data_IF_758564071230
#
_entry.id   IF_758564071230
#
_cell.length_a   1.000
_cell.length_b   1.000
_cell.length_c   1.000
_cell.angle_alpha   90.00
_cell.angle_beta   90.00
_cell.angle_gamma   90.00
#
_symmetry.space_group_name_H-M   'P 1'
#
loop_
_entity.id
_entity.type
_entity.pdbx_description
1 polymer ?
#
# COMPACT_ATOMS: atom_id res chain seq x y z
N UNK A 1 -3.48 -8.51 13.12
CA UNK A 1 -3.12 -9.47 12.17
C UNK A 1 -1.32 -8.84 13.18
N UNK A 2 -1.12 -7.93 12.21
CA UNK A 2 0.45 -7.18 12.76
C UNK A 2 0.35 -7.26 14.19
N UNK A 3 -0.43 -6.24 14.98
CA UNK A 3 -0.34 -5.92 16.39
C UNK A 3 -0.22 -7.24 16.80
N UNK A 4 -0.41 -8.22 16.48
CA UNK A 4 -0.98 -9.74 17.24
C UNK A 4 0.70 -10.38 17.00
N UNK A 5 0.72 -10.42 16.20
CA UNK A 5 2.19 -11.08 15.44
C UNK A 5 3.49 -10.71 16.34
N UNK A 6 3.02 -8.91 16.11
CA UNK A 6 4.72 -8.10 16.75
C UNK A 6 4.20 -8.83 18.25
N UNK A 7 3.35 -8.60 19.31
CA UNK A 7 2.99 -9.23 20.42
C UNK A 7 4.02 -10.64 20.95
N UNK A 8 3.31 -11.10 20.11
CA UNK A 8 4.05 -12.78 20.07
C UNK A 8 5.32 -12.61 19.93
N UNK A 9 5.79 -12.20 18.92
CA UNK A 9 8.01 -12.41 18.58
C UNK A 9 8.38 -11.33 19.61
N UNK A 10 7.88 -10.35 20.19
CA UNK A 10 8.63 -9.64 21.15
C UNK A 10 9.47 -10.22 22.19
N UNK A 11 8.34 -11.12 22.51
CA UNK A 11 9.11 -12.25 23.72
C UNK A 11 10.39 -13.26 23.19
N UNK A 12 10.28 -13.30 21.93
CA UNK A 12 11.37 -14.18 20.90
C UNK A 12 12.56 -13.60 20.55
N UNK A 13 12.20 -12.47 19.93
CA UNK A 13 13.21 -11.78 18.90
C UNK A 13 13.45 -10.44 19.27
N UNK A 14 14.53 -9.00 18.67
CA UNK A 14 14.38 -7.89 18.54
C UNK A 14 13.36 -6.83 18.37
N UNK A 15 13.22 -6.49 18.66
CA UNK A 15 11.71 -4.99 18.50
C UNK A 15 12.01 -4.61 16.85
N UNK A 16 12.58 -4.67 16.41
CA UNK A 16 12.68 -4.00 15.00
C UNK A 16 12.82 -5.06 14.08
N UNK A 17 12.85 -6.91 14.25
CA UNK A 17 12.61 -7.87 13.95
C UNK A 17 11.34 -8.29 13.94
N UNK A 18 10.81 -7.78 15.25
CA UNK A 18 9.62 -8.27 15.26
C UNK A 18 8.43 -7.56 14.62
N UNK A 19 8.56 -6.40 14.34
CA UNK A 19 7.83 -5.50 14.08
C UNK A 19 7.98 -5.66 12.49
N UNK A 20 8.79 -5.66 11.72
CA UNK A 20 8.98 -6.18 10.60
C UNK A 20 7.93 -7.42 9.76
N UNK A 21 8.37 -8.59 10.80
CA UNK A 21 7.77 -9.49 10.15
C UNK A 21 5.71 -9.69 10.37
N UNK A 22 5.41 -8.50 11.65
CA UNK A 22 4.58 -8.47 12.22
C UNK A 22 3.75 -7.59 11.26
N UNK A 23 4.59 -6.13 10.13
CA UNK A 23 3.98 -5.92 9.33
C UNK A 23 4.02 -6.46 7.61
N UNK A 24 4.63 -7.65 7.82
CA UNK A 24 4.83 -8.62 6.56
C UNK A 24 4.18 -9.54 6.41
N UNK A 25 3.12 -10.21 7.64
CA UNK A 25 2.76 -11.00 8.30
C UNK A 25 1.04 -10.21 7.94
N UNK A 26 0.56 -8.88 8.20
CA UNK A 26 -0.52 -8.12 7.76
C UNK A 26 -0.09 -7.91 6.40
N UNK A 27 0.44 -7.70 6.22
CA UNK A 27 0.83 -7.23 4.18
C UNK A 27 0.50 -8.23 3.37
N UNK A 28 1.23 -9.43 4.04
CA UNK A 28 0.28 -11.29 3.58
C UNK A 28 -0.90 -11.21 3.36
N UNK A 29 -1.59 -11.26 4.81
CA UNK A 29 -3.18 -11.02 5.05
C UNK A 29 -3.72 -10.23 4.42
N UNK A 30 -3.42 -8.94 4.17
CA UNK A 30 -3.84 -7.98 3.22
C UNK A 30 -4.66 -8.82 1.95
N UNK A 31 -3.23 -9.33 1.59
CA UNK A 31 -3.18 -9.91 0.16
C UNK A 31 -4.45 -10.85 -0.38
N UNK A 32 -4.34 -12.18 0.94
CA UNK A 32 -4.83 -13.22 0.97
C UNK A 32 -6.79 -12.77 1.04
N UNK A 33 -6.71 -11.50 1.96
CA UNK A 33 -8.15 -11.20 1.99
C UNK A 33 -8.70 -10.43 0.86
N UNK A 34 -7.73 -9.37 0.65
CA UNK A 34 -8.38 -8.49 -0.91
C UNK A 34 -8.63 -10.17 -2.16
N UNK A 35 -8.04 -11.09 -2.14
CA UNK A 35 -7.86 -12.01 -2.72
C UNK A 35 -9.47 -12.75 -2.34
N UNK A 36 -9.59 -13.27 -1.46
CA UNK A 36 -10.48 -14.29 -1.13
C UNK A 36 -11.71 -13.66 -0.92
N UNK A 37 -12.27 -12.27 -0.73
CA UNK A 37 -12.96 -11.60 -0.01
C UNK A 37 -13.55 -10.75 -1.15
N UNK A 38 -12.42 -9.72 -1.16
CA UNK A 38 -12.70 -8.20 -2.21
C UNK A 38 -13.16 -9.02 -3.48
N UNK A 39 -12.39 -10.02 -4.58
CA UNK A 39 -12.38 -9.91 -5.51
C UNK A 39 -12.88 -11.27 -6.02
N UNK A 40 -12.97 -12.33 -5.52
CA UNK A 40 -13.31 -13.57 -5.22
C UNK A 40 -12.56 -14.69 -5.93
N UNK A 41 -11.61 -14.21 -6.75
CA UNK A 41 -10.76 -14.98 -7.44
C UNK A 41 -10.09 -16.42 -7.47
N UNK A 42 -10.72 -17.22 -7.88
CA UNK A 42 -9.70 -18.63 -7.49
C UNK A 42 -8.75 -18.95 -8.59
N UNK A 43 -8.34 -18.24 -9.38
CA UNK A 43 -7.09 -18.56 -10.56
C UNK A 43 -5.71 -17.88 -10.14
N UNK A 44 -4.45 -18.33 -10.58
CA UNK A 44 -3.18 -18.54 -10.45
C UNK A 44 -2.66 -17.45 -9.31
N UNK A 45 -1.67 -17.48 -8.39
CA UNK A 45 -1.92 -16.63 -7.75
C UNK A 45 -0.52 -15.58 -7.80
N UNK A 46 0.78 -16.18 -8.45
CA UNK A 46 2.10 -15.86 -8.87
C UNK A 46 2.15 -14.83 -9.38
N UNK A 47 0.82 -14.92 -10.67
CA UNK A 47 1.30 -13.76 -12.35
C UNK A 47 0.24 -12.37 -11.30
N UNK A 48 -0.85 -12.26 -10.23
CA UNK A 48 -1.45 -11.73 -9.81
C UNK A 48 -0.62 -10.84 -8.69
N UNK A 49 0.05 -11.45 -7.97
CA UNK A 49 0.84 -10.89 -7.12
C UNK A 49 1.74 -10.02 -7.61
N UNK A 50 2.41 -10.66 -8.69
CA UNK A 50 3.76 -9.27 -9.24
C UNK A 50 3.13 -8.34 -10.03
N UNK A 51 1.65 -8.26 -10.42
CA UNK A 51 0.95 -7.19 -11.09
C UNK A 51 0.86 -6.69 -10.11
N UNK A 52 0.07 -7.15 -8.55
CA UNK A 52 -0.07 -6.56 -7.85
C UNK A 52 1.11 -5.67 -6.93
N UNK A 53 2.44 -5.87 -7.00
CA UNK A 53 3.97 -5.30 -6.35
C UNK A 53 3.83 -3.95 -7.70
N UNK A 54 4.13 -4.25 -8.99
CA UNK A 54 3.97 -3.51 -9.85
C UNK A 54 2.97 -2.54 -9.82
N UNK A 55 2.17 -2.72 -9.62
CA UNK A 55 0.91 -1.45 -9.74
C UNK A 55 1.48 -0.73 -8.25
N UNK A 56 1.77 -1.53 -7.37
CA UNK A 56 1.89 -0.63 -6.17
C UNK A 56 3.16 0.58 -5.93
N UNK A 57 4.12 -0.41 -7.08
CA UNK A 57 5.14 0.52 -7.29
C UNK A 57 5.48 1.78 -8.04
N UNK A 58 4.46 1.27 -9.18
CA UNK A 58 3.64 2.83 -10.30
C UNK A 58 2.75 3.73 -9.17
N UNK A 59 2.17 3.47 -8.22
CA UNK A 59 1.32 4.47 -7.68
C UNK A 59 2.19 5.01 -6.25
N UNK A 60 3.62 4.32 -5.82
CA UNK A 60 4.16 5.02 -5.11
C UNK A 60 4.52 6.16 -5.81
N UNK A 61 5.24 5.72 -7.21
CA UNK A 61 6.15 7.03 -7.56
C UNK A 61 4.81 8.00 -8.08
N UNK A 62 3.71 7.78 -8.57
CA UNK A 62 2.68 8.83 -8.79
C UNK A 62 2.40 9.68 -7.56
N UNK A 63 2.40 9.01 -6.38
CA UNK A 63 2.56 9.85 -5.31
C UNK A 63 3.51 10.79 -4.92
N UNK A 64 4.67 9.88 -5.02
CA UNK A 64 5.97 11.24 -4.74
C UNK A 64 6.21 12.39 -5.67
N UNK A 65 5.59 11.83 -7.34
CA UNK A 65 5.88 13.07 -8.32
C UNK A 65 4.53 13.46 -8.09
N UNK A 66 3.55 13.71 -7.74
CA UNK A 66 2.07 13.85 -7.18
C UNK A 66 2.26 15.26 -6.17
N UNK A 67 3.11 14.60 -5.29
CA UNK A 67 3.34 15.23 -3.92
C UNK A 67 4.37 16.33 -4.36
N UNK A 68 5.91 15.99 -4.48
CA UNK A 68 6.30 17.55 -5.44
C UNK A 68 6.06 18.37 -6.12
N UNK A 69 5.23 18.17 -6.86
CA UNK A 69 4.61 19.01 -8.41
C UNK A 69 3.49 19.79 -7.14
N UNK A 70 2.78 19.18 -6.77
CA UNK A 70 1.79 19.87 -5.33
C UNK A 70 2.45 21.04 -4.70
N UNK A 71 3.57 20.39 -4.16
CA UNK A 71 4.37 21.38 -2.73
C UNK A 71 4.59 22.93 -3.82
N UNK A 72 5.86 22.56 -4.91
CA UNK A 72 5.91 23.79 -5.78
C UNK A 72 4.75 24.39 -6.46
N UNK A 73 3.87 23.75 -6.56
CA UNK A 73 2.94 24.87 -7.00
C UNK A 73 1.82 25.41 -5.98
N UNK A 74 1.93 24.70 -4.57
CA UNK A 74 0.92 25.48 -3.29
C UNK A 74 2.19 26.30 -2.02
N UNK A 75 3.54 26.01 -2.54
CA UNK A 75 4.40 26.84 -1.86
C UNK A 75 4.24 28.13 -0.79
N UNK A 76 3.41 28.99 -1.62
CA UNK A 76 2.69 30.17 -0.59
C UNK A 76 1.86 29.79 0.33
N UNK A 77 1.36 28.59 0.25
CA UNK A 77 -0.53 28.54 1.45
C UNK A 77 0.01 28.11 3.14
N UNK A 78 -0.29 28.36 3.96
CA UNK A 78 -0.17 27.98 4.93
C UNK A 78 0.07 27.14 5.31
N UNK A 79 -0.58 26.05 4.46
CA UNK A 79 -0.98 24.36 4.58
C UNK A 79 -0.59 23.49 3.46
N UNK A 80 1.12 24.16 2.66
CA UNK A 80 0.72 23.60 0.94
C UNK A 80 1.65 22.37 1.76
N UNK A 81 2.14 21.50 2.85
CA UNK A 81 2.56 20.56 2.76
C UNK A 81 1.13 19.40 3.45
N UNK A 82 0.66 19.63 4.05
CA UNK A 82 -0.73 18.89 3.87
C UNK A 82 -1.35 18.37 2.89
N UNK A 83 -1.93 19.07 2.37
CA UNK A 83 -2.95 19.68 1.03
C UNK A 83 -1.68 18.66 -0.03
N UNK A 84 -0.68 18.88 -0.31
CA UNK A 84 0.11 18.16 -1.03
C UNK A 84 0.08 16.57 -0.87
N UNK A 85 0.43 15.91 0.72
CA UNK A 85 0.36 15.23 0.56
C UNK A 85 -0.92 14.52 0.79
N UNK A 86 -2.41 14.79 1.37
CA UNK A 86 -3.39 15.24 0.81
C UNK A 86 -3.56 14.59 -0.58
N UNK A 87 -3.53 15.23 -1.48
CA UNK A 87 -3.55 15.31 -2.66
C UNK A 87 -2.92 14.22 -3.78
N UNK A 88 -1.45 13.78 -3.16
CA UNK A 88 -0.99 13.13 -3.50
C UNK A 88 -1.63 11.36 -2.83
N UNK A 89 -1.98 11.66 -1.78
CA UNK A 89 -2.54 10.00 -1.05
C UNK A 89 -4.12 9.49 -2.20
N UNK A 90 -4.58 10.68 -1.93
CA UNK A 90 -5.57 10.66 -2.86
C UNK A 90 -5.41 9.76 -4.34
N UNK A 91 -5.25 10.27 -4.96
CA UNK A 91 -4.37 10.06 -6.43
C UNK A 91 -3.65 8.79 -6.33
N UNK A 92 -3.05 8.49 -5.40
CA UNK A 92 -2.46 6.94 -5.31
C UNK A 92 -3.18 6.18 -4.65
N UNK A 93 -4.29 6.39 -3.94
CA UNK A 93 -5.82 5.42 -3.44
C UNK A 93 -6.32 4.80 -4.84
N UNK A 94 -6.50 6.22 -5.71
CA UNK A 94 -7.11 6.00 -6.46
C UNK A 94 -6.88 5.31 -7.52
N UNK A 95 -5.52 5.59 -7.95
CA UNK A 95 -4.88 4.71 -8.69
C UNK A 95 -4.49 2.91 -8.37
N UNK A 96 -4.36 2.74 -7.06
CA UNK A 96 -4.02 2.45 -6.57
C UNK A 96 -5.62 0.67 -6.59
N UNK A 97 -6.92 1.41 -6.55
CA UNK A 97 -7.91 0.88 -6.71
C UNK A 97 -8.43 0.51 -7.96
N UNK A 98 -8.33 1.36 -8.86
CA UNK A 98 -8.45 0.76 -10.07
C UNK A 98 -7.93 0.25 -10.92
N UNK A 99 -6.57 -0.15 -10.66
CA UNK A 99 -5.53 -0.64 -11.15
C UNK A 99 -5.98 -2.22 -10.45
N UNK A 100 -5.98 -2.10 -9.33
CA UNK A 100 -6.89 -3.53 -8.64
C UNK A 100 -8.06 -4.37 -9.48
N UNK A 101 -8.64 -3.51 -9.70
CA UNK A 101 -10.20 -3.51 -10.10
C UNK A 101 -9.97 -4.09 -12.10
N UNK A 102 -9.12 -3.70 -12.03
CA UNK A 102 -8.99 -3.25 -14.31
C UNK A 102 -7.61 -4.42 -14.32
N UNK A 103 -7.25 -4.32 -13.55
CA UNK A 103 -5.68 -5.00 -14.08
C UNK A 103 -5.53 -6.03 -13.31
N UNK A 104 -4.94 -5.96 -12.51
CA UNK A 104 -4.77 -7.31 -11.18
C UNK A 104 -5.59 -8.15 -10.90
N UNK A 105 -6.96 -7.87 -10.49
CA UNK A 105 -7.95 -9.18 -10.34
C UNK A 105 -9.18 -8.97 -11.40
N UNK A 106 -8.63 -8.65 -12.72
CA UNK A 106 -9.46 -8.94 -14.01
C UNK A 106 -9.80 -10.69 -14.12
#
# INVERSE_FOLDING_TARGET
IDYGVYLLLLNLISIQISKTLGFVSGALFNFFMNRLFTWKVKSQVSKRFIRFIVLYIFTLIANVLSNDFSLNLLQSQMYYIQISFLIATSISTILNFLGQKFWVFR
#
